data_IF_604450245553
#
_entry.id   IF_604450245553
#
_cell.length_a   1.000
_cell.length_b   1.000
_cell.length_c   1.000
_cell.angle_alpha   90.00
_cell.angle_beta   90.00
_cell.angle_gamma   90.00
#
_symmetry.space_group_name_H-M   'P 1'
#
loop_
_entity.id
_entity.type
_entity.pdbx_description
1 polymer ?
#
# COMPACT_ATOMS: atom_id res chain seq x y z
N UNK A 1 -7.46 6.80 -14.55
CA UNK A 1 -7.47 7.18 -12.49
C UNK A 1 -6.31 8.57 -12.97
N UNK A 2 -6.17 9.29 -12.06
CA UNK A 2 -5.57 10.85 -12.18
C UNK A 2 -3.78 10.31 -12.73
N UNK A 3 -3.12 10.40 -13.05
CA UNK A 3 -1.72 10.78 -13.22
C UNK A 3 -0.94 11.68 -12.26
N UNK A 4 -1.59 12.93 -12.17
CA UNK A 4 -1.40 13.99 -11.25
C UNK A 4 -0.32 14.23 -9.80
N UNK A 5 -0.73 13.21 -9.03
CA UNK A 5 -0.10 12.79 -7.59
C UNK A 5 1.52 12.85 -8.08
N UNK A 6 2.22 12.10 -8.91
CA UNK A 6 3.26 11.92 -9.11
C UNK A 6 4.23 13.67 -10.09
N UNK A 7 3.60 14.51 -9.73
CA UNK A 7 3.81 15.63 -10.14
C UNK A 7 4.08 16.46 -9.20
N UNK A 8 4.11 16.26 -7.55
CA UNK A 8 3.82 17.36 -6.69
C UNK A 8 5.24 17.28 -5.80
N UNK A 9 6.06 18.15 -6.02
CA UNK A 9 7.23 18.50 -5.73
C UNK A 9 7.13 18.16 -4.05
N UNK A 10 6.46 18.53 -3.47
CA UNK A 10 6.07 18.23 -1.97
C UNK A 10 6.76 16.62 -1.85
N UNK A 11 5.51 16.14 -2.28
CA UNK A 11 5.62 14.51 -2.14
C UNK A 11 7.61 13.94 -2.47
N UNK A 12 7.52 14.27 -3.48
CA UNK A 12 9.15 13.65 -3.99
C UNK A 12 10.19 14.34 -3.29
N UNK A 13 10.13 15.55 -2.26
CA UNK A 13 11.34 16.03 -1.24
C UNK A 13 10.56 14.94 -0.08
N UNK A 14 9.72 14.92 0.06
CA UNK A 14 9.60 14.09 1.65
C UNK A 14 9.26 13.02 1.87
N UNK A 15 9.01 11.96 0.42
CA UNK A 15 9.13 10.46 0.80
C UNK A 15 10.03 9.99 -0.19
N UNK A 16 10.80 10.85 -1.23
CA UNK A 16 11.58 9.91 -2.34
C UNK A 16 13.19 10.74 -2.30
N UNK A 17 13.23 10.43 -1.24
CA UNK A 17 14.85 10.91 -0.82
C UNK A 17 15.35 12.12 -1.51
N UNK A 18 14.00 13.37 -1.10
CA UNK A 18 14.54 14.74 -1.36
C UNK A 18 14.48 14.39 -3.40
N UNK A 19 13.86 14.00 -3.59
CA UNK A 19 13.57 13.75 -5.52
C UNK A 19 14.87 12.76 -6.10
N UNK A 20 15.69 11.73 -5.12
CA UNK A 20 16.74 10.65 -5.37
C UNK A 20 16.07 9.17 -5.96
N UNK A 21 14.81 9.30 -5.33
CA UNK A 21 14.05 7.73 -4.97
C UNK A 21 13.44 7.93 -6.60
N UNK A 22 11.89 6.74 -6.30
CA UNK A 22 11.03 6.10 -7.54
C UNK A 22 10.21 6.07 -6.87
N UNK A 23 8.77 6.19 -7.70
CA UNK A 23 7.59 5.71 -7.82
C UNK A 23 7.15 4.96 -8.29
N UNK A 24 6.26 3.92 -7.81
CA UNK A 24 5.76 2.76 -8.31
C UNK A 24 4.11 2.75 -8.50
N UNK A 25 3.70 2.97 -9.68
CA UNK A 25 2.21 2.65 -10.21
C UNK A 25 1.48 1.67 -9.93
N UNK A 26 0.79 1.11 -9.64
CA UNK A 26 0.09 -0.04 -9.79
C UNK A 26 -0.72 -0.32 -10.44
N UNK A 27 -1.31 -1.31 -11.43
CA UNK A 27 -2.24 -1.70 -12.09
C UNK A 27 -3.71 -2.16 -10.70
N UNK A 28 -4.54 -1.31 -10.72
CA UNK A 28 -5.52 -1.53 -9.55
C UNK A 28 -7.17 -1.75 -9.96
N UNK A 29 -6.80 -2.30 -11.70
CA UNK A 29 -8.15 -2.34 -12.00
C UNK A 29 -8.82 -4.20 -11.70
N UNK A 30 -7.84 -4.95 -10.98
CA UNK A 30 -7.78 -6.04 -10.51
C UNK A 30 -8.68 -6.19 -8.91
N UNK A 31 -9.49 -7.44 -8.49
CA UNK A 31 -9.95 -6.91 -7.32
C UNK A 31 -9.70 -6.99 -6.10
N UNK A 32 -8.47 -7.38 -6.21
CA UNK A 32 -7.15 -7.24 -4.90
C UNK A 32 -7.58 -5.82 -4.15
N UNK A 33 -7.31 -4.94 -4.55
CA UNK A 33 -7.72 -3.63 -4.01
C UNK A 33 -9.23 -3.18 -4.11
N UNK A 34 -9.67 -3.32 -5.46
CA UNK A 34 -11.40 -3.11 -5.67
C UNK A 34 -12.89 -3.83 -5.51
N UNK A 35 -12.36 -5.24 -4.75
CA UNK A 35 -13.50 -5.94 -4.31
C UNK A 35 -13.61 -5.86 -2.86
N UNK A 36 -15.26 -5.66 -2.88
CA UNK A 36 -15.57 -5.36 -0.89
C UNK A 36 -15.35 -7.12 -0.37
N UNK A 37 -14.94 -7.87 -0.95
CA UNK A 37 -14.93 -8.91 -0.63
C UNK A 37 -13.54 -9.46 -0.31
N UNK A 38 -12.70 -8.69 -0.65
CA UNK A 38 -11.42 -8.66 -0.01
C UNK A 38 -10.80 -7.00 0.74
N UNK A 39 -11.71 -6.16 0.45
CA UNK A 39 -11.76 -4.58 1.43
C UNK A 39 -12.38 -4.32 1.96
N UNK A 40 -12.61 -3.85 3.43
CA UNK A 40 -13.12 -2.86 3.81
C UNK A 40 -13.79 -2.11 3.37
N UNK A 41 -12.16 -1.07 2.62
CA UNK A 41 -12.39 -0.30 1.91
C UNK A 41 -11.72 0.14 0.47
N UNK A 42 -12.61 -0.12 -0.39
CA UNK A 42 -11.72 0.14 -1.72
C UNK A 42 -10.59 0.78 -2.72
N UNK A 43 -9.72 0.87 -3.42
CA UNK A 43 -9.10 1.99 -3.91
C UNK A 43 -10.02 2.83 -4.76
N UNK A 44 -11.52 2.82 -4.83
CA UNK A 44 -12.33 3.76 -5.80
C UNK A 44 -12.92 4.48 -4.32
N UNK A 45 -12.75 3.86 -3.38
CA UNK A 45 -13.56 5.22 -2.09
C UNK A 45 -12.50 4.86 -0.99
N UNK A 46 -11.44 4.68 -1.26
CA UNK A 46 -10.05 5.29 -0.42
C UNK A 46 -9.93 6.94 -0.04
N UNK A 47 -10.55 7.81 -1.09
CA UNK A 47 -10.34 9.01 -0.64
C UNK A 47 -10.06 9.28 1.15
N UNK A 48 -8.58 10.21 1.24
CA UNK A 48 -9.02 10.47 2.59
C UNK A 48 -9.59 11.95 2.76
N UNK A 49 -10.29 11.83 3.75
CA UNK A 49 -11.05 13.61 4.03
C UNK A 49 -10.14 14.32 5.07
N UNK A 50 -9.57 15.00 4.22
CA UNK A 50 -8.98 16.27 5.30
C UNK A 50 -9.63 17.47 6.45
N UNK A 51 -9.43 17.33 7.33
CA UNK A 51 -10.00 18.36 8.08
C UNK A 51 -9.77 18.61 9.02
N UNK A 52 -9.34 20.55 9.46
CA UNK A 52 -8.78 20.73 10.47
C UNK A 52 -9.70 20.80 11.85
N UNK A 53 -11.38 20.57 11.86
CA UNK A 53 -12.09 20.13 12.86
C UNK A 53 -12.45 18.59 13.47
N UNK A 54 -11.94 18.20 14.32
CA UNK A 54 -12.50 16.91 14.62
C UNK A 54 -14.05 16.89 15.58
N UNK A 55 -14.65 16.10 14.69
CA UNK A 55 -16.59 16.45 14.79
C UNK A 55 -16.32 14.81 16.44
N UNK A 56 -16.62 15.32 17.50
CA UNK A 56 -17.23 14.46 18.23
C UNK A 56 -17.73 13.52 17.72
N UNK A 57 -17.36 11.81 18.26
CA UNK A 57 -18.03 11.29 17.68
C UNK A 57 -19.30 10.35 19.22
N UNK A 58 -20.25 10.95 19.32
CA UNK A 58 -21.01 10.05 20.55
C UNK A 58 -21.42 9.16 20.52
N UNK A 59 -20.69 8.79 21.91
CA UNK A 59 -20.63 7.18 22.39
C UNK A 59 -21.92 6.74 22.90
N UNK A 60 -22.83 6.10 21.91
CA UNK A 60 -24.20 5.60 22.53
C UNK A 60 -24.52 4.45 22.13
N UNK A 61 -25.54 3.40 22.32
CA UNK A 61 -25.77 2.10 22.26
C UNK A 61 -26.07 2.08 20.67
N UNK A 62 -26.33 2.67 20.02
CA UNK A 62 -26.83 2.99 18.33
C UNK A 62 -25.41 3.13 18.09
N UNK A 63 -24.59 4.00 17.95
CA UNK A 63 -23.52 4.83 17.16
C UNK A 63 -22.53 3.41 18.13
N UNK A 64 -22.24 2.87 19.17
CA UNK A 64 -21.52 1.39 19.35
C UNK A 64 -21.94 0.37 18.63
N UNK A 65 -23.40 -0.29 18.13
CA UNK A 65 -23.74 -1.01 17.56
C UNK A 65 -23.39 -0.87 15.91
N UNK A 66 -23.51 0.45 15.50
CA UNK A 66 -22.67 0.71 14.54
C UNK A 66 -21.20 0.65 14.11
N UNK A 67 -20.54 0.65 15.30
CA UNK A 67 -19.05 0.49 15.25
C UNK A 67 -19.10 -0.88 15.29
N UNK A 68 -19.64 -1.61 16.20
CA UNK A 68 -19.67 -3.03 16.28
C UNK A 68 -19.96 -3.50 14.46
N UNK A 69 -20.33 -3.38 14.08
CA UNK A 69 -21.28 -3.76 12.74
C UNK A 69 -20.11 -3.42 11.45
N UNK A 70 -19.16 -2.23 11.65
CA UNK A 70 -17.64 -2.18 11.31
C UNK A 70 -16.62 -2.86 11.71
N UNK A 71 -16.39 -3.51 12.79
CA UNK A 71 -15.85 -3.99 13.15
C UNK A 71 -15.87 -6.01 12.31
N UNK A 72 -17.31 -6.11 12.89
CA UNK A 72 -17.65 -7.30 12.34
C UNK A 72 -17.53 -7.79 10.92
N UNK A 73 -17.67 -6.72 10.14
CA UNK A 73 -17.65 -7.17 8.53
C UNK A 73 -16.06 -6.75 8.60
N UNK A 74 -15.43 -5.99 9.05
CA UNK A 74 -14.04 -6.27 8.74
C UNK A 74 -13.29 -7.67 8.83
N UNK A 75 -13.77 -8.07 10.25
CA UNK A 75 -13.55 -10.23 10.38
C UNK A 75 -14.17 -10.89 9.20
N UNK A 76 -14.69 -10.78 8.39
CA UNK A 76 -15.94 -11.56 7.35
C UNK A 76 -17.28 -11.50 8.12
N UNK A 77 -17.37 -11.19 9.06
CA UNK A 77 -19.29 -11.26 9.06
C UNK A 77 -20.00 -10.58 8.11
N UNK A 78 -20.82 -11.51 7.24
CA UNK A 78 -21.97 -10.36 6.93
C UNK A 78 -23.36 -9.55 7.73
N UNK A 79 -22.92 -8.35 6.48
CA UNK A 79 -23.73 -7.58 7.55
C UNK A 79 -23.51 -6.08 6.52
N UNK A 80 -24.63 -5.00 6.64
CA UNK A 80 -24.62 -3.98 6.24
C UNK A 80 -23.63 -2.87 7.61
N UNK A 81 -22.64 -3.32 7.01
CA UNK A 81 -20.99 -1.75 7.73
C UNK A 81 -22.08 -0.54 7.13
N UNK A 82 -21.91 0.62 7.96
CA UNK A 82 -21.78 1.54 7.81
C UNK A 82 -20.35 2.19 7.13
N UNK A 83 -20.77 2.55 5.82
CA UNK A 83 -19.25 2.55 4.81
C UNK A 83 -19.07 4.08 5.50
N UNK A 84 -20.16 4.95 5.83
CA UNK A 84 -19.31 5.80 6.35
C UNK A 84 -18.74 6.32 6.88
N UNK A 85 -19.39 5.59 7.93
CA UNK A 85 -18.79 5.35 9.53
C UNK A 85 -17.29 5.30 9.13
N UNK A 86 -17.26 4.05 8.42
CA UNK A 86 -15.83 2.94 8.20
C UNK A 86 -14.47 4.08 7.84
N UNK A 87 -15.46 4.87 6.32
CA UNK A 87 -14.83 5.70 5.84
C UNK A 87 -14.50 6.92 7.29
N UNK A 88 -15.30 7.41 7.93
CA UNK A 88 -15.01 8.57 8.59
C UNK A 88 -13.79 8.81 9.77
N UNK A 89 -13.94 6.78 10.18
CA UNK A 89 -12.79 6.66 11.27
C UNK A 89 -11.40 6.22 10.82
N UNK A 90 -10.71 5.33 9.44
CA UNK A 90 -9.93 5.15 8.46
C UNK A 90 -9.61 6.31 7.35
N UNK A 91 -10.13 7.02 7.45
CA UNK A 91 -9.75 7.83 5.86
C UNK A 91 -9.58 9.49 6.83
N UNK A 92 -9.77 9.91 8.13
CA UNK A 92 -9.46 11.41 8.21
C UNK A 92 -8.32 11.43 8.36
N UNK A 93 -7.62 12.42 7.86
CA UNK A 93 -5.95 13.55 8.58
C UNK A 93 -6.37 14.72 8.34
N UNK A 94 -5.40 15.40 9.37
CA UNK A 94 -5.62 16.78 9.21
C UNK A 94 -5.24 17.51 8.04
N UNK A 95 -5.80 18.66 7.82
CA UNK A 95 -5.79 19.35 6.45
C UNK A 95 -4.72 20.17 6.03
N UNK A 96 -3.75 19.83 6.74
CA UNK A 96 -1.88 20.33 6.76
C UNK A 96 -1.54 19.61 5.72
N UNK A 97 -2.16 17.92 5.57
CA UNK A 97 -1.82 17.12 4.96
C UNK A 97 -2.76 17.09 3.16
N UNK A 98 -3.35 17.56 3.08
CA UNK A 98 -4.04 17.62 1.76
C UNK A 98 -3.18 17.91 0.77
N UNK A 99 -2.22 18.13 0.58
CA UNK A 99 -1.08 18.25 -0.45
C UNK A 99 -0.63 16.57 -0.80
N UNK A 100 -1.00 15.80 -0.16
CA UNK A 100 -0.62 14.98 -0.14
C UNK A 100 -1.73 13.86 -1.56
N UNK A 101 -2.92 14.28 -1.56
CA UNK A 101 -3.80 13.56 -2.02
C UNK A 101 -4.18 11.90 -1.68
N UNK A 102 -3.73 11.84 -0.40
CA UNK A 102 -3.78 9.98 0.14
C UNK A 102 -5.36 9.60 -0.52
N UNK A 103 -4.83 8.26 -0.51
CA UNK A 103 -5.75 7.13 -1.26
C UNK A 103 -5.35 5.97 -0.26
N UNK A 104 -6.23 5.38 0.77
CA UNK A 104 -6.27 4.20 1.41
C UNK A 104 -7.07 2.98 1.30
N UNK A 105 -6.44 1.83 1.38
CA UNK A 105 -7.26 0.63 0.99
C UNK A 105 -7.00 -0.10 2.45
N UNK A 106 -8.49 -0.41 3.02
CA UNK A 106 -8.41 -1.05 4.18
C UNK A 106 -8.83 -2.57 4.03
N UNK A 107 -7.58 -3.77 3.87
CA UNK A 107 -7.94 -4.94 3.97
C UNK A 107 -8.43 -6.05 4.92
N UNK A 108 -9.29 -6.74 4.25
CA UNK A 108 -9.50 -7.79 5.50
C UNK A 108 -8.94 -8.64 5.40
N UNK A 109 -7.72 -9.11 6.49
CA UNK A 109 -6.68 -9.88 6.31
C UNK A 109 -6.98 -10.89 7.45
N UNK A 110 -7.94 -10.94 8.13
CA UNK A 110 -8.70 -11.99 9.02
C UNK A 110 -9.81 -12.30 8.51
N UNK A 111 -10.64 -13.49 8.38
CA UNK A 111 -11.82 -14.04 8.55
C UNK A 111 -12.48 -15.03 9.57
N UNK A 112 -12.99 -14.22 10.66
CA UNK A 112 -13.17 -15.21 11.54
C UNK A 112 -14.43 -15.92 11.54
N UNK A 113 -14.96 -16.57 10.10
CA UNK A 113 -15.76 -17.18 9.65
C UNK A 113 -15.60 -18.48 9.12
N UNK A 114 -14.38 -18.28 8.79
CA UNK A 114 -14.07 -19.44 8.18
C UNK A 114 -12.44 -19.96 9.25
N UNK A 115 -11.33 -20.94 8.47
CA UNK A 115 -10.41 -21.15 9.11
C UNK A 115 -9.11 -20.63 8.23
N UNK A 116 -8.64 -20.33 9.01
CA UNK A 116 -6.98 -19.59 8.20
C UNK A 116 -6.53 -20.60 7.09
N UNK A 117 -6.80 -21.68 6.92
CA UNK A 117 -5.66 -22.47 5.66
C UNK A 117 -7.10 -21.93 4.41
N UNK A 118 -8.45 -22.30 5.12
CA UNK A 118 -9.21 -21.71 3.82
C UNK A 118 -9.19 -20.42 3.11
N UNK A 119 -8.72 -19.53 4.24
CA UNK A 119 -8.66 -18.21 3.84
C UNK A 119 -7.55 -18.14 2.99
N UNK A 120 -6.51 -18.91 3.54
CA UNK A 120 -5.06 -18.51 2.88
C UNK A 120 -5.08 -19.60 1.16
N UNK A 121 -6.09 -20.12 1.34
CA UNK A 121 -5.79 -21.06 -0.01
C UNK A 121 -6.45 -19.97 -0.97
N UNK A 122 -7.14 -18.77 -0.79
CA UNK A 122 -7.48 -17.80 -1.56
C UNK A 122 -6.06 -17.16 -2.01
N UNK A 123 -5.68 -16.79 -3.27
CA UNK A 123 -4.30 -16.45 -4.20
C UNK A 123 -4.53 -14.84 -3.51
N UNK A 124 -5.57 -14.17 -3.18
CA UNK A 124 -6.12 -12.45 -3.06
C UNK A 124 -5.91 -12.29 -1.41
N UNK A 125 -6.15 -13.64 -0.65
CA UNK A 125 -5.80 -13.30 0.82
C UNK A 125 -4.45 -13.81 0.92
N UNK A 126 -4.11 -14.64 0.44
CA UNK A 126 -2.46 -15.57 1.00
C UNK A 126 -2.02 -14.28 1.45
N UNK A 127 -1.03 -14.46 2.58
CA UNK A 127 -0.53 -13.11 3.00
C UNK A 127 0.88 -14.60 3.80
N UNK A 128 2.21 -13.94 3.48
CA UNK A 128 3.08 -14.18 3.92
C UNK A 128 2.63 -14.32 6.26
N UNK A 129 3.09 -15.35 6.30
CA UNK A 129 3.22 -15.38 7.76
C UNK A 129 4.52 -15.79 8.64
N UNK A 130 4.99 -14.66 9.35
CA UNK A 130 6.25 -14.41 10.20
C UNK A 130 6.06 -15.64 11.36
N UNK A 131 5.84 -16.74 10.84
CA UNK A 131 5.42 -17.58 11.85
C UNK A 131 6.28 -18.88 12.05
N UNK A 132 7.63 -18.90 11.82
CA UNK A 132 8.41 -20.04 12.32
C UNK A 132 9.68 -19.63 13.29
N UNK A 133 9.24 -20.79 14.42
CA UNK A 133 10.79 -20.17 15.08
C UNK A 133 11.90 -20.50 14.06
N UNK A 134 13.21 -19.99 14.31
CA UNK A 134 14.06 -20.06 13.91
C UNK A 134 15.13 -21.40 14.85
N UNK A 135 15.74 -22.07 14.56
CA UNK A 135 16.29 -22.91 14.94
C UNK A 135 17.71 -22.42 15.05
N UNK A 136 18.52 -22.67 16.02
CA UNK A 136 20.09 -22.09 16.20
C UNK A 136 21.28 -22.18 15.10
N UNK A 137 20.70 -23.12 14.45
CA UNK A 137 21.72 -24.02 13.27
C UNK A 137 21.36 -23.08 11.98
N UNK A 138 19.99 -22.48 11.73
CA UNK A 138 19.62 -21.83 10.73
C UNK A 138 20.27 -21.09 10.25
N UNK A 139 20.92 -19.71 10.78
CA UNK A 139 21.76 -18.74 10.68
C UNK A 139 23.31 -18.57 11.33
N UNK A 140 24.10 -19.00 10.62
CA UNK A 140 25.55 -18.80 10.55
C UNK A 140 26.33 -17.67 11.56
N UNK A 141 25.91 -17.56 12.64
CA UNK A 141 26.99 -16.45 12.94
C UNK A 141 26.37 -15.62 14.07
N UNK A 142 24.50 -15.62 14.18
CA UNK A 142 23.78 -15.13 14.64
C UNK A 142 22.53 -15.78 15.87
N UNK A 143 23.37 -15.67 17.10
CA UNK A 143 22.76 -15.43 18.75
C UNK A 143 21.52 -15.34 18.88
N UNK A 144 20.03 -15.56 18.31
CA UNK A 144 18.86 -15.70 18.39
C UNK A 144 18.35 -16.07 19.86
N UNK A 145 17.86 -15.26 20.79
CA UNK A 145 17.07 -15.44 21.45
C UNK A 145 15.80 -15.80 21.34
N UNK A 146 15.10 -16.87 22.30
CA UNK A 146 13.63 -17.00 22.03
C UNK A 146 12.90 -15.67 22.19
N UNK A 147 12.22 -15.94 21.36
CA UNK A 147 11.26 -14.51 20.91
C UNK A 147 11.68 -13.81 19.67
N UNK A 148 13.15 -14.62 18.78
CA UNK A 148 12.84 -13.39 17.53
C UNK A 148 12.57 -14.42 16.34
N UNK A 149 11.61 -13.79 15.04
CA UNK A 149 11.34 -14.47 14.39
C UNK A 149 11.94 -13.79 13.29
N UNK A 150 12.27 -14.55 12.10
CA UNK A 150 13.02 -14.41 10.89
C UNK A 150 11.54 -14.58 10.00
N UNK A 151 11.88 -13.67 8.43
CA UNK A 151 11.00 -14.10 7.68
C UNK A 151 11.99 -14.73 7.09
N UNK A 152 11.54 -16.11 6.19
CA UNK A 152 12.14 -16.55 4.87
C UNK A 152 12.60 -15.90 4.40
N UNK A 153 13.64 -15.38 3.76
CA UNK A 153 14.43 -15.29 2.46
C UNK A 153 13.01 -16.34 1.24
N UNK A 154 12.25 -15.16 0.95
CA UNK A 154 11.50 -16.12 -0.32
C UNK A 154 12.57 -15.66 -1.33
N UNK A 155 12.18 -16.05 -3.06
CA UNK A 155 13.60 -15.89 -4.07
C UNK A 155 13.74 -14.23 -4.23
N UNK A 156 13.09 -13.44 -3.80
CA UNK A 156 12.66 -12.10 -3.65
C UNK A 156 13.09 -10.95 -2.04
N UNK A 157 14.23 -11.29 -1.75
CA UNK A 157 14.48 -10.91 -0.60
C UNK A 157 14.57 -9.42 -0.63
N UNK A 158 14.88 -8.48 -2.06
CA UNK A 158 14.56 -7.07 -2.00
C UNK A 158 12.93 -6.71 -1.81
N UNK A 159 12.08 -7.32 -1.32
CA UNK A 159 10.72 -7.45 -1.69
C UNK A 159 9.65 -7.88 -0.22
N UNK A 160 9.35 -6.76 0.84
CA UNK A 160 8.56 -7.00 1.50
C UNK A 160 6.96 -7.11 1.15
N UNK A 161 6.95 -7.94 0.44
CA UNK A 161 5.35 -7.97 0.43
C UNK A 161 4.37 -8.64 1.35
N UNK A 162 3.54 -8.18 1.87
CA UNK A 162 2.53 -8.94 2.80
C UNK A 162 1.86 -9.92 2.10
N UNK A 163 1.88 -10.05 0.87
CA UNK A 163 0.47 -10.50 0.36
C UNK A 163 1.07 -11.17 -0.96
N UNK A 164 0.48 -12.76 -0.99
CA UNK A 164 1.29 -13.66 -2.27
C UNK A 164 1.14 -13.28 -3.49
N UNK A 165 -0.21 -12.56 -3.39
CA UNK A 165 -0.80 -11.68 -4.93
C UNK A 165 0.20 -10.39 -4.96
N UNK A 166 0.92 -10.54 -5.93
CA UNK A 166 1.72 -9.35 -6.54
C UNK A 166 0.87 -8.51 -7.47
N UNK A 167 0.25 -7.19 -7.03
CA UNK A 167 -0.11 -6.25 -7.58
C UNK A 167 0.92 -5.57 -8.93
N UNK A 168 0.04 -5.92 -10.27
CA UNK A 168 1.31 -5.89 -11.49
C UNK A 168 1.76 -3.94 -11.34
N UNK A 169 2.83 -3.77 -11.67
CA UNK A 169 3.50 -2.73 -11.50
C UNK A 169 3.01 -2.42 -13.05
N UNK A 170 2.74 -1.29 -13.47
CA UNK A 170 1.97 -0.46 -14.93
C UNK A 170 2.90 0.67 -15.13
N UNK A 171 3.53 1.32 -14.00
CA UNK A 171 4.31 2.25 -14.58
C UNK A 171 5.68 2.44 -13.29
N UNK A 172 6.88 3.28 -13.60
CA UNK A 172 7.66 3.52 -12.60
C UNK A 172 8.22 5.35 -12.97
N UNK A 173 8.31 6.01 -12.12
CA UNK A 173 8.76 7.10 -11.88
C UNK A 173 10.20 7.29 -11.27
N UNK A 174 11.01 7.90 -11.89
CA UNK A 174 12.70 8.18 -11.26
C UNK A 174 12.18 9.71 -10.87
N UNK A 175 12.75 10.05 -9.58
CA UNK A 175 12.84 11.26 -9.04
C UNK A 175 13.84 12.19 -9.88
N UNK A 176 13.63 13.71 -9.53
CA UNK A 176 14.82 14.60 -11.05
C UNK A 176 15.66 14.54 -10.58
N UNK A 177 16.52 14.03 -9.35
CA UNK A 177 17.75 13.98 -9.06
C UNK A 177 18.67 12.21 -8.69
N UNK A 178 18.17 11.35 -9.33
CA UNK A 178 17.79 10.23 -9.46
C UNK A 178 18.89 9.74 -10.40
N UNK A 179 19.72 8.55 -10.20
CA UNK A 179 20.70 8.39 -10.62
C UNK A 179 20.27 6.58 -11.34
N UNK A 180 19.53 5.85 -11.14
CA UNK A 180 18.87 4.73 -11.07
C UNK A 180 19.10 4.94 -12.86
N UNK A 181 18.66 5.42 -13.70
CA UNK A 181 18.76 5.44 -14.94
C UNK A 181 20.45 4.83 -15.74
N UNK A 182 20.99 5.17 -14.91
CA UNK A 182 22.50 4.49 -14.63
C UNK A 182 22.76 3.47 -14.55
N UNK A 183 22.32 2.97 -13.59
CA UNK A 183 22.24 1.12 -13.17
C UNK A 183 21.98 0.57 -13.59
N UNK A 184 23.11 -0.76 -14.65
CA UNK A 184 21.68 -1.38 -15.39
C UNK A 184 21.08 -2.50 -14.72
N UNK A 185 21.44 -2.84 -13.25
CA UNK A 185 20.72 -3.79 -12.38
C UNK A 185 19.13 -3.09 -12.24
N UNK A 186 19.09 -1.40 -11.87
CA UNK A 186 18.21 -1.31 -12.05
C UNK A 186 16.71 -1.43 -12.74
N UNK A 187 17.31 -1.79 -13.98
CA UNK A 187 16.07 -1.99 -14.92
C UNK A 187 15.50 -3.07 -14.72
N UNK A 188 16.42 -4.49 -14.34
CA UNK A 188 16.08 -5.97 -14.02
C UNK A 188 15.37 -5.95 -12.59
N UNK A 189 15.36 -4.71 -12.02
CA UNK A 189 14.71 -5.43 -10.42
C UNK A 189 12.70 -5.19 -10.83
N UNK A 190 12.55 -5.05 -12.05
CA UNK A 190 11.31 -4.74 -12.51
C UNK A 190 11.31 -5.89 -13.46
N UNK A 191 9.35 -6.15 -13.47
CA UNK A 191 9.05 -6.96 -14.42
C UNK A 191 9.55 -6.75 -15.88
N UNK A 192 9.91 -7.01 -17.04
CA UNK A 192 9.85 -6.76 -18.62
C UNK A 192 8.79 -5.95 -18.80
N UNK A 193 8.74 -4.76 -19.53
CA UNK A 193 7.75 -4.35 -20.27
C UNK A 193 6.98 -3.29 -19.64
N UNK A 194 7.59 -2.89 -18.72
CA UNK A 194 6.87 -1.31 -17.31
C UNK A 194 7.73 0.10 -17.85
N UNK A 195 6.53 0.73 -18.25
CA UNK A 195 7.16 2.12 -18.98
C UNK A 195 7.68 2.72 -17.73
N UNK A 196 9.23 2.98 -17.89
CA UNK A 196 10.13 4.04 -16.87
C UNK A 196 9.54 5.08 -17.45
N UNK A 197 9.49 6.01 -16.32
CA UNK A 197 9.82 7.86 -16.85
C UNK A 197 10.63 8.25 -15.91
N UNK A 198 11.58 9.25 -16.25
CA UNK A 198 12.23 10.63 -15.72
C UNK A 198 11.26 11.76 -15.71
N UNK A 199 11.35 11.92 -14.25
CA UNK A 199 11.03 13.45 -13.88
C UNK A 199 11.94 14.24 -13.85
N UNK A 200 11.63 15.64 -14.77
CA UNK A 200 12.53 16.92 -14.79
C UNK A 200 11.90 17.81 -14.05
N UNK A 201 12.50 19.25 -13.70
CA UNK A 201 11.44 20.48 -13.30
C UNK A 201 11.42 21.39 -14.45
N UNK A 202 10.29 21.50 -14.68
CA UNK A 202 10.02 22.47 -16.10
C UNK A 202 10.76 24.18 -15.71
N UNK A 203 11.68 24.29 -17.03
CA UNK A 203 12.26 25.55 -17.00
C UNK A 203 11.56 26.98 -16.31
N UNK A 204 10.59 27.00 -16.44
CA UNK A 204 9.52 27.89 -16.11
C UNK A 204 8.60 27.95 -15.33
N UNK A 205 8.37 27.06 -14.55
CA UNK A 205 7.68 26.57 -13.49
C UNK A 205 7.90 25.94 -12.31
N UNK A 206 7.37 25.55 -10.92
CA UNK A 206 7.81 24.60 -10.27
C UNK A 206 7.26 23.27 -10.55
N UNK A 207 6.47 23.06 -11.64
CA UNK A 207 6.03 21.66 -11.95
C UNK A 207 7.25 20.50 -12.24
N UNK A 208 6.86 19.22 -12.24
CA UNK A 208 7.66 18.16 -12.78
C UNK A 208 6.92 17.91 -14.47
N UNK A 209 7.58 17.87 -15.31
CA UNK A 209 7.79 17.08 -16.46
C UNK A 209 7.56 16.01 -16.44
N UNK A 210 7.33 14.88 -17.60
CA UNK A 210 7.93 13.29 -17.39
C UNK A 210 8.64 12.95 -18.68
N UNK A 211 9.65 12.29 -18.93
CA UNK A 211 10.04 11.93 -19.95
C UNK A 211 10.57 10.28 -19.86
N UNK A 212 9.65 9.76 -21.27
CA UNK A 212 10.18 8.16 -21.10
C UNK A 212 11.36 7.38 -21.36
N UNK A 213 11.75 6.37 -20.53
CA UNK A 213 13.22 6.09 -20.57
C UNK A 213 12.91 4.59 -21.70
N UNK A 214 13.34 4.80 -22.57
CA UNK A 214 13.37 3.27 -23.90
C UNK A 214 13.38 1.97 -23.12
N UNK A 215 12.89 1.00 -22.65
CA UNK A 215 12.87 -0.12 -22.12
C UNK A 215 13.97 -0.54 -22.97
N UNK A 216 15.29 -1.00 -22.67
CA UNK A 216 16.07 -1.69 -22.53
C UNK A 216 15.97 -3.53 -22.81
#
# INVERSE_FOLDING_TARGET
MGSWRVFNPLMWAHYADQHQGFVIGYDVSGPFLNSPAYNLITVDSGDVLYTNTKTPFALNPESMEALLGVYQQAFGFEGAADQALARRLLLTKHASWVYEEEVRVVKKVVDWTQSVQDGQADPLRSYYKLNRNLEPHEVSGGDFKPGYYVAPLNDNTRELYLFDHKVPISEIYLGARSTYEEDPAFAELFQPGRKVFKLDVNQSSWSFEQRELLSQ
#
